data_IF_924435777887
#
_entry.id   IF_924435777887
#
_cell.length_a   1.000
_cell.length_b   1.000
_cell.length_c   1.000
_cell.angle_alpha   90.00
_cell.angle_beta   90.00
_cell.angle_gamma   90.00
#
_symmetry.space_group_name_H-M   'P 1'
#
loop_
_entity.id
_entity.type
_entity.pdbx_description
1 polymer ?
#
# COMPACT_ATOMS: atom_id res chain seq x y z
N UNK A 1 13.25 17.96 -9.68
CA UNK A 1 13.11 17.27 -8.67
C UNK A 1 12.72 17.76 -7.37
N UNK A 2 11.27 17.47 -7.18
CA UNK A 2 10.70 17.77 -5.92
C UNK A 2 10.36 16.78 -5.05
N UNK A 3 11.96 16.99 -4.02
CA UNK A 3 12.06 16.18 -2.87
C UNK A 3 11.31 16.45 -1.32
N UNK A 4 9.95 16.55 -1.28
CA UNK A 4 9.03 17.09 -0.46
C UNK A 4 7.82 15.88 -0.12
N UNK A 5 7.68 15.97 1.02
CA UNK A 5 6.55 14.93 0.95
C UNK A 5 5.15 15.77 1.49
N UNK A 6 5.57 16.97 1.74
CA UNK A 6 4.35 18.13 1.59
C UNK A 6 4.81 19.42 0.86
N UNK A 7 3.76 20.38 0.70
CA UNK A 7 4.22 21.53 -0.38
C UNK A 7 4.64 23.04 1.10
N UNK A 8 4.93 23.97 0.56
CA UNK A 8 5.33 25.06 1.09
C UNK A 8 4.24 26.14 1.70
N UNK A 9 4.90 26.59 2.83
CA UNK A 9 3.46 27.42 2.78
C UNK A 9 2.25 28.31 2.45
N UNK A 10 2.64 28.96 1.01
CA UNK A 10 1.85 29.45 -0.18
C UNK A 10 1.27 28.53 -0.59
N UNK A 11 1.09 26.84 -0.32
CA UNK A 11 0.18 25.96 -1.22
C UNK A 11 -0.53 25.25 0.34
N UNK A 12 -0.62 26.31 1.29
CA UNK A 12 -1.34 25.65 2.74
C UNK A 12 -0.60 24.48 3.40
N UNK A 13 0.81 23.85 3.33
CA UNK A 13 2.08 23.25 3.39
C UNK A 13 0.40 21.40 3.18
N UNK A 14 0.29 21.31 1.75
CA UNK A 14 -0.78 20.56 1.32
C UNK A 14 0.35 19.52 1.10
N UNK A 15 -0.21 18.21 1.91
CA UNK A 15 0.68 16.70 1.73
C UNK A 15 0.74 16.28 0.69
N UNK A 16 1.72 15.36 -0.63
CA UNK A 16 1.82 14.66 -1.73
C UNK A 16 1.63 13.44 -1.51
N UNK A 17 0.65 12.65 -2.58
CA UNK A 17 1.10 11.10 -2.45
C UNK A 17 1.63 10.34 -2.08
N UNK A 18 3.35 10.78 -2.13
CA UNK A 18 4.43 9.99 -1.48
C UNK A 18 4.11 10.29 0.10
N UNK A 19 3.40 10.93 0.57
CA UNK A 19 3.45 10.75 2.22
C UNK A 19 2.96 10.43 2.54
N UNK A 20 1.61 9.59 1.80
CA UNK A 20 0.84 8.37 2.06
C UNK A 20 1.48 7.27 2.02
N UNK A 21 2.00 6.85 0.96
CA UNK A 21 2.70 5.96 0.84
C UNK A 21 3.67 5.80 2.26
N UNK A 22 4.74 6.63 2.59
CA UNK A 22 5.37 6.78 3.61
C UNK A 22 4.63 6.82 5.22
N UNK A 23 3.61 7.13 5.28
CA UNK A 23 2.49 7.22 6.63
C UNK A 23 2.45 5.89 6.67
N UNK A 24 1.88 5.23 5.46
CA UNK A 24 1.25 3.32 5.55
C UNK A 24 2.16 3.08 6.11
N UNK A 25 3.68 3.09 5.52
CA UNK A 25 4.69 2.31 6.07
C UNK A 25 5.18 2.18 7.46
N UNK A 26 4.83 3.50 7.81
CA UNK A 26 5.87 4.30 8.82
C UNK A 26 5.19 3.75 10.30
N UNK A 27 3.75 3.84 9.97
CA UNK A 27 2.43 3.48 10.95
C UNK A 27 2.43 2.93 11.15
N UNK A 28 3.03 1.55 10.28
CA UNK A 28 2.64 0.05 10.51
C UNK A 28 3.84 -0.92 10.87
N UNK A 29 5.23 -0.01 10.95
CA UNK A 29 6.52 -0.46 11.03
C UNK A 29 6.85 -0.09 12.29
N UNK A 30 7.53 -0.85 12.94
CA UNK A 30 8.74 -0.26 13.92
C UNK A 30 9.76 -0.99 13.60
N UNK A 31 10.96 0.13 14.50
CA UNK A 31 12.66 -0.66 14.40
C UNK A 31 12.41 -2.12 15.15
N UNK A 32 12.89 -2.94 14.42
CA UNK A 32 13.29 -4.01 14.46
C UNK A 32 12.50 -5.12 13.95
N UNK A 33 11.37 -4.73 13.26
CA UNK A 33 10.70 -5.88 12.45
C UNK A 33 11.09 -6.31 11.49
N UNK A 34 10.80 -8.22 11.09
CA UNK A 34 11.62 -8.75 10.35
C UNK A 34 10.82 -8.20 8.99
N UNK A 35 12.11 -8.69 8.24
CA UNK A 35 11.31 -8.64 6.58
C UNK A 35 11.54 -9.69 6.01
N UNK A 36 10.72 -10.27 5.15
CA UNK A 36 10.53 -11.27 4.09
C UNK A 36 10.32 -10.86 3.40
N UNK A 37 11.13 -10.94 1.76
CA UNK A 37 10.60 -11.03 0.63
C UNK A 37 9.68 -11.96 0.07
N UNK A 38 9.05 -10.91 -0.97
CA UNK A 38 7.82 -11.57 -1.38
C UNK A 38 8.18 -12.32 -2.58
N UNK A 39 7.62 -13.38 -3.40
CA UNK A 39 7.74 -13.64 -4.75
C UNK A 39 6.35 -13.37 -5.57
N UNK A 40 6.63 -12.50 -6.22
CA UNK A 40 5.50 -12.35 -7.30
C UNK A 40 5.18 -13.42 -8.67
N UNK A 41 4.75 -13.43 -9.06
CA UNK A 41 4.12 -14.74 -10.60
C UNK A 41 4.17 -13.55 -11.32
N UNK A 42 3.89 -11.94 -11.24
CA UNK A 42 3.86 -11.18 -11.76
C UNK A 42 4.55 -10.08 -11.63
N UNK A 43 6.00 -10.17 -11.55
CA UNK A 43 7.30 -9.18 -11.38
C UNK A 43 6.88 -7.97 -12.07
N UNK A 44 7.45 -6.58 -11.40
CA UNK A 44 7.29 -5.32 -12.17
C UNK A 44 5.49 -5.08 -12.46
N UNK A 45 4.52 -6.42 -12.08
CA UNK A 45 2.92 -5.54 -12.25
C UNK A 45 3.09 -5.62 -10.40
N UNK A 46 2.56 -6.50 -10.01
CA UNK A 46 2.34 -6.64 -8.56
C UNK A 46 3.60 -7.43 -8.13
N UNK A 47 3.88 -6.22 -6.81
CA UNK A 47 5.23 -6.91 -5.58
C UNK A 47 4.89 -6.37 -4.38
N UNK A 48 5.45 -6.75 -3.66
CA UNK A 48 5.16 -7.12 -2.25
C UNK A 48 6.16 -7.71 -1.32
N UNK A 49 5.93 -6.44 0.06
CA UNK A 49 7.04 -7.11 1.19
C UNK A 49 6.28 -7.46 2.65
N UNK A 50 6.72 -8.10 3.18
CA UNK A 50 6.14 -9.09 4.97
C UNK A 50 6.74 -7.77 5.50
N UNK A 51 6.38 -7.05 6.25
CA UNK A 51 7.39 -6.39 7.48
C UNK A 51 6.22 -6.64 8.59
N UNK A 52 6.85 -7.67 9.69
CA UNK A 52 6.27 -8.05 11.31
C UNK A 52 5.12 -8.95 10.91
N UNK A 53 3.73 -8.23 10.60
CA UNK A 53 2.09 -8.76 10.84
C UNK A 53 1.47 -7.94 9.77
N UNK A 54 2.50 -7.08 8.91
CA UNK A 54 2.02 -6.83 7.82
C UNK A 54 2.24 -6.86 6.16
N UNK A 55 1.43 -7.24 5.38
CA UNK A 55 1.96 -7.28 3.84
C UNK A 55 1.78 -6.26 3.17
N UNK A 56 2.74 -5.35 3.40
CA UNK A 56 2.38 -4.22 2.08
C UNK A 56 3.08 -4.50 0.60
N UNK A 57 2.02 -4.09 -0.34
CA UNK A 57 1.89 -4.17 -1.62
C UNK A 57 1.67 -3.21 -2.66
N UNK A 58 1.86 -3.30 -3.76
CA UNK A 58 2.14 -2.22 -5.29
C UNK A 58 1.30 -3.06 -6.09
N UNK A 59 0.44 -2.35 -6.61
CA UNK A 59 -0.03 -3.22 -7.94
C UNK A 59 0.12 -1.63 -8.93
N UNK A 60 1.09 -2.01 -10.14
CA UNK A 60 1.79 -0.89 -10.77
C UNK A 60 1.11 -0.93 -11.96
N UNK A 61 -0.31 -2.30 -12.25
CA UNK A 61 -0.62 -2.41 -13.46
C UNK A 61 -1.75 -1.46 -13.59
N UNK A 62 -1.86 -1.08 -15.02
CA UNK A 62 -3.26 0.05 -14.99
C UNK A 62 -4.39 -0.45 -14.91
N UNK A 63 -4.55 -1.86 -14.71
CA UNK A 63 -6.22 -2.59 -14.57
C UNK A 63 -6.17 -3.43 -13.11
N UNK A 64 -7.50 -3.30 -12.30
CA UNK A 64 -7.35 -4.28 -11.27
C UNK A 64 -6.95 -5.24 -11.26
N UNK A 65 -5.99 -6.13 -10.11
CA UNK A 65 -5.76 -7.51 -10.03
C UNK A 65 -6.20 -7.81 -9.37
N UNK A 66 -6.30 -9.22 -9.80
CA UNK A 66 -7.10 -10.16 -8.38
C UNK A 66 -5.40 -10.87 -8.00
N UNK A 67 -5.27 -10.98 -7.31
CA UNK A 67 -4.24 -12.09 -5.93
C UNK A 67 -4.73 -12.79 -4.88
N UNK A 68 -3.77 -13.52 -5.14
CA UNK A 68 -3.90 -14.84 -4.15
C UNK A 68 -2.75 -14.55 -3.16
N UNK A 69 -2.85 -14.10 -1.92
CA UNK A 69 -1.44 -14.62 -1.03
C UNK A 69 -1.55 -16.34 -0.79
N UNK A 70 0.42 -16.43 -0.90
CA UNK A 70 0.67 -17.75 -0.43
C UNK A 70 1.21 -17.70 0.65
N UNK A 71 1.51 -18.77 1.65
CA UNK A 71 2.43 -18.53 3.17
C UNK A 71 2.14 -17.03 4.11
N UNK A 72 1.45 -16.40 4.17
CA UNK A 72 0.24 -15.93 4.90
C UNK A 72 -1.28 -15.90 4.81
N UNK A 73 -1.98 -15.65 6.07
CA UNK A 73 -3.19 -15.42 5.42
C UNK A 73 -4.06 -14.19 6.09
N UNK A 74 -4.27 -13.25 5.46
CA UNK A 74 -4.58 -12.20 5.76
C UNK A 74 -6.26 -11.75 6.03
N UNK A 75 -6.11 -11.28 7.09
CA UNK A 75 -7.84 -10.53 7.62
C UNK A 75 -8.07 -9.78 7.22
N UNK A 76 -7.52 -8.58 6.63
CA UNK A 76 -7.90 -7.34 6.24
C UNK A 76 -7.03 -6.76 5.35
N UNK A 77 -7.28 -6.08 4.50
CA UNK A 77 -6.75 -5.09 3.54
C UNK A 77 -6.72 -3.45 3.32
N UNK A 78 -5.74 -2.62 3.04
CA UNK A 78 -6.77 -1.78 2.91
C UNK A 78 -5.68 -0.99 1.39
N UNK A 79 -6.07 -0.10 0.67
CA UNK A 79 -5.80 0.27 -0.69
C UNK A 79 -5.68 1.70 -0.71
N UNK A 80 -4.80 2.36 -1.23
CA UNK A 80 -4.77 4.08 -2.09
C UNK A 80 -5.07 3.81 -3.69
N UNK A 81 -5.23 4.68 -3.83
CA UNK A 81 -5.48 4.80 -5.09
C UNK A 81 -5.39 6.62 -5.52
N UNK A 82 -4.49 6.77 -6.31
CA UNK A 82 -4.62 8.45 -6.67
C UNK A 82 -5.69 9.42 -6.47
N UNK A 83 -7.10 8.84 -6.20
CA UNK A 83 -8.36 9.45 -6.41
C UNK A 83 -8.81 10.02 -4.89
N UNK A 84 -7.66 8.83 -3.84
CA UNK A 84 -8.09 8.81 -2.78
C UNK A 84 -7.64 9.51 -1.60
N UNK A 85 -6.12 9.68 -2.45
CA UNK A 85 -4.96 10.35 -1.09
C UNK A 85 -5.45 11.95 -0.88
N UNK A 86 -6.01 12.18 0.21
CA UNK A 86 -6.04 12.94 0.62
C UNK A 86 -5.78 13.58 2.47
N UNK A 87 -5.39 14.78 2.40
CA UNK A 87 -5.02 15.15 4.07
C UNK A 87 -3.81 14.39 4.58
N UNK A 88 -3.54 14.58 5.57
CA UNK A 88 -2.66 13.38 6.40
C UNK A 88 -3.02 12.31 7.31
N UNK A 89 -4.49 11.98 7.28
CA UNK A 89 -4.79 11.15 7.93
C UNK A 89 -4.72 9.55 7.04
N UNK A 90 -5.42 8.83 7.66
CA UNK A 90 -5.78 7.36 6.87
C UNK A 90 -6.82 7.84 6.32
N UNK A 91 -6.48 7.56 4.73
CA UNK A 91 -7.82 7.65 3.82
C UNK A 91 -7.43 6.24 2.45
N UNK A 92 -7.02 5.41 2.88
CA UNK A 92 -7.11 3.89 2.43
C UNK A 92 -8.38 3.40 2.95
N UNK A 93 -9.02 2.70 1.61
CA UNK A 93 -10.25 1.91 1.56
C UNK A 93 -9.59 0.34 1.59
N UNK A 94 -11.04 0.10 2.36
CA UNK A 94 -10.67 -1.12 2.71
C UNK A 94 -10.97 -2.08 1.43
N UNK A 95 -10.61 -3.16 1.42
CA UNK A 95 -10.78 -4.24 0.40
C UNK A 95 -11.42 -5.31 0.97
N UNK A 96 -12.17 -6.26 0.36
CA UNK A 96 -12.84 -7.16 0.73
C UNK A 96 -12.20 -8.63 -0.44
N UNK A 97 -12.14 -10.04 0.06
CA UNK A 97 -11.69 -10.82 -0.49
C UNK A 97 -12.59 -11.36 -1.53
N UNK A 98 -12.38 -11.72 -2.61
CA UNK A 98 -13.32 -12.38 -3.57
C UNK A 98 -13.15 -13.44 -4.06
N UNK A 99 -14.21 -14.67 -3.60
CA UNK A 99 -13.69 -15.85 -3.94
C UNK A 99 -12.19 -16.31 -3.82
N UNK A 100 -11.37 -15.70 -1.98
CA UNK A 100 -10.14 -16.30 -2.03
C UNK A 100 -9.14 -15.33 -2.63
N UNK A 101 -9.46 -14.14 -3.30
CA UNK A 101 -8.94 -13.65 -3.93
C UNK A 101 -8.88 -11.72 -3.75
N UNK A 102 -8.02 -11.22 -3.48
CA UNK A 102 -7.76 -10.00 -3.00
C UNK A 102 -7.72 -8.77 -4.43
N UNK A 103 -8.55 -8.43 -4.81
CA UNK A 103 -9.15 -7.48 -6.03
C UNK A 103 -8.29 -6.17 -5.89
N UNK A 104 -6.60 -6.24 -6.07
CA UNK A 104 -6.13 -4.66 -5.68
C UNK A 104 -6.50 -4.16 -7.49
N UNK A 105 -6.76 -2.65 -6.90
CA UNK A 105 -6.78 -1.71 -7.15
C UNK A 105 -5.90 -1.18 -8.83
N UNK A 106 -6.55 -0.37 -9.89
CA UNK A 106 -5.23 -0.05 -10.50
C UNK A 106 -4.46 0.97 -10.35
N UNK A 107 -2.97 0.87 -10.43
CA UNK A 107 -2.01 1.74 -9.79
C UNK A 107 -1.91 2.49 -8.85
N UNK A 108 -1.98 1.23 -7.51
CA UNK A 108 -1.93 1.40 -6.55
C UNK A 108 -1.20 0.73 -5.12
N UNK A 109 -1.01 1.29 -3.80
CA UNK A 109 -0.46 0.80 -3.30
C UNK A 109 -1.52 -0.02 -1.79
N UNK A 110 -0.53 -0.64 -1.07
CA UNK A 110 -1.73 -0.79 0.00
C UNK A 110 -0.84 -1.90 1.42
N UNK A 111 -1.64 -2.19 2.33
CA UNK A 111 -1.18 -3.35 3.31
C UNK A 111 -2.04 -4.32 3.77
N UNK A 112 -1.54 -5.45 3.84
CA UNK A 112 -2.64 -6.10 4.50
C UNK A 112 -2.12 -6.41 6.23
N UNK A 113 -3.17 -6.98 7.10
CA UNK A 113 -3.03 -7.59 7.91
C UNK A 113 -3.00 -8.79 8.11
N UNK A 114 -2.19 -9.59 8.57
CA UNK A 114 -1.77 -11.08 8.64
C UNK A 114 -2.04 -11.85 10.01
#
# INVERSE_FOLDING_TARGET
MNYGLWNFKDRNWGVRPVYTAWANLTRHTKAGDIVYGCASSAPGHVEAVRVGKFLFWVNQADRRVQVKIQGADPVSAHAYTESILSGDRECGITLDPQDGLWPLPATSFGRMDL
#
